data_IF_038944341643
#
_entry.id   IF_038944341643
#
_cell.length_a   1.000
_cell.length_b   1.000
_cell.length_c   1.000
_cell.angle_alpha   90.00
_cell.angle_beta   90.00
_cell.angle_gamma   90.00
#
_symmetry.space_group_name_H-M   'P 1'
#
loop_
_entity.id
_entity.type
_entity.pdbx_description
1 polymer ?
#
# COMPACT_ATOMS: atom_id res chain seq x y z
N UNK A 1 13.42 3.64 -14.29
CA UNK A 1 13.31 2.22 -13.91
C UNK A 1 13.73 2.23 -12.27
N UNK A 2 13.43 3.46 -11.51
CA UNK A 2 13.56 3.50 -10.01
C UNK A 2 11.85 2.91 -9.75
N UNK A 3 11.13 3.84 -10.01
CA UNK A 3 9.95 3.44 -9.83
C UNK A 3 9.11 1.62 -10.00
N UNK A 4 9.90 0.39 -10.49
CA UNK A 4 9.16 -0.26 -10.56
C UNK A 4 10.04 -1.52 -9.37
N UNK A 5 10.78 -0.82 -8.72
CA UNK A 5 12.20 -1.13 -7.45
C UNK A 5 11.04 -0.62 -6.28
N UNK A 6 10.57 0.25 -6.42
CA UNK A 6 9.54 0.86 -5.14
C UNK A 6 8.58 0.10 -5.34
N UNK A 7 7.54 0.07 -6.26
CA UNK A 7 6.48 -0.85 -6.61
C UNK A 7 6.91 -2.45 -5.96
N UNK A 8 7.62 -2.74 -6.14
CA UNK A 8 7.89 -4.06 -5.75
C UNK A 8 8.29 -4.02 -4.67
N UNK A 9 9.25 -3.20 -4.08
CA UNK A 9 9.45 -3.54 -2.49
C UNK A 9 7.94 -3.11 -1.57
N UNK A 10 7.03 -2.32 -2.14
CA UNK A 10 6.15 -2.24 -1.35
C UNK A 10 5.41 -3.10 -1.51
N UNK A 11 5.08 -4.58 -2.88
CA UNK A 11 4.11 -5.35 -2.81
C UNK A 11 4.59 -6.78 -1.71
N UNK A 12 6.07 -6.45 -1.60
CA UNK A 12 6.69 -7.86 -0.70
C UNK A 12 6.53 -7.24 0.50
N UNK A 13 6.68 -6.08 1.21
CA UNK A 13 6.30 -5.68 2.34
C UNK A 13 4.41 -5.86 2.52
N UNK A 14 3.66 -5.83 1.84
CA UNK A 14 2.61 -6.01 1.96
C UNK A 14 1.80 -7.55 1.90
N UNK A 15 2.52 -8.26 0.93
CA UNK A 15 2.43 -9.84 0.85
C UNK A 15 3.46 -10.23 2.33
N UNK A 16 4.00 -9.79 2.78
CA UNK A 16 4.53 -9.99 3.71
C UNK A 16 3.68 -9.83 5.32
N UNK A 17 3.07 -9.11 5.67
CA UNK A 17 1.68 -8.42 6.14
C UNK A 17 1.02 -9.06 6.25
N UNK A 18 0.16 -9.44 4.98
CA UNK A 18 -1.19 -10.19 4.54
C UNK A 18 -0.72 -11.71 5.46
N UNK A 19 0.62 -12.03 5.05
CA UNK A 19 1.50 -13.76 5.37
C UNK A 19 1.32 -14.04 6.51
N UNK A 20 1.58 -12.22 7.67
CA UNK A 20 1.58 -12.46 8.95
C UNK A 20 0.48 -12.54 9.48
N UNK A 21 -0.32 -11.94 9.41
CA UNK A 21 -1.68 -11.45 9.83
C UNK A 21 -2.71 -12.52 9.31
N UNK A 22 -2.74 -12.57 8.51
CA UNK A 22 -4.22 -13.47 7.76
C UNK A 22 -3.24 -15.12 7.14
N UNK A 23 -2.12 -15.11 7.11
CA UNK A 23 -1.69 -16.70 6.46
C UNK A 23 -2.24 -16.32 5.22
N UNK A 24 -1.93 -15.84 4.21
CA UNK A 24 -2.07 -16.24 2.73
C UNK A 24 -1.50 -14.54 2.17
N UNK A 25 -0.93 -14.66 1.34
CA UNK A 25 -0.65 -13.67 0.37
C UNK A 25 -1.98 -12.67 0.04
N UNK A 26 -1.45 -11.10 -0.35
CA UNK A 26 -2.06 -9.84 -0.08
C UNK A 26 -3.38 -10.55 -1.54
N UNK A 27 -2.45 -10.56 -2.90
CA UNK A 27 -3.35 -11.11 -3.92
C UNK A 27 -5.06 -12.00 -3.62
N UNK A 28 -4.42 -12.77 -2.68
CA UNK A 28 -5.72 -13.98 -2.42
C UNK A 28 -6.61 -13.63 -0.88
N UNK A 29 -6.28 -12.21 -0.78
CA UNK A 29 -7.19 -11.41 0.38
C UNK A 29 -8.44 -11.21 0.06
N UNK A 30 -9.50 -11.29 1.07
CA UNK A 30 -10.84 -10.47 0.28
C UNK A 30 -10.48 -8.80 0.37
N UNK A 31 -11.74 -8.35 -0.19
CA UNK A 31 -11.75 -6.60 0.15
C UNK A 31 -11.40 -6.11 1.65
N UNK A 32 -12.03 -6.70 2.71
CA UNK A 32 -11.73 -5.98 3.63
C UNK A 32 -10.75 -6.37 4.03
N UNK A 33 -9.85 -7.65 3.80
CA UNK A 33 -8.45 -7.90 4.45
C UNK A 33 -7.50 -7.09 3.62
N UNK A 34 -7.71 -6.76 1.91
CA UNK A 34 -6.75 -5.90 1.58
C UNK A 34 -7.07 -4.24 1.70
N UNK A 35 -7.91 -3.77 2.46
CA UNK A 35 -7.96 -2.72 2.29
C UNK A 35 -7.17 -2.17 4.41
N UNK A 36 -7.48 -3.10 4.73
CA UNK A 36 -6.39 -3.16 6.23
C UNK A 36 -5.69 -3.02 5.64
N UNK A 37 -4.40 -4.33 4.64
CA UNK A 37 -3.09 -4.25 4.47
C UNK A 37 -2.93 -2.96 3.92
N UNK A 38 -4.08 -2.06 2.59
CA UNK A 38 -3.37 -0.87 1.88
C UNK A 38 -3.55 0.40 3.21
N UNK A 39 -4.12 0.33 4.59
CA UNK A 39 -4.06 0.93 5.25
C UNK A 39 -3.04 1.06 6.11
N UNK A 40 -2.23 -0.44 6.67
CA UNK A 40 -1.54 -0.53 7.35
C UNK A 40 0.38 -0.31 6.83
N UNK A 41 -0.05 -0.40 4.84
CA UNK A 41 1.47 -0.37 3.94
C UNK A 41 0.95 1.11 2.93
N UNK A 42 0.72 1.79 3.30
CA UNK A 42 0.12 2.97 2.30
C UNK A 42 1.15 2.96 0.72
N UNK A 43 1.20 2.63 -0.29
CA UNK A 43 2.03 3.39 -1.30
C UNK A 43 2.29 4.55 -1.74
N UNK A 44 2.83 5.00 -0.66
CA UNK A 44 3.29 6.39 -1.23
C UNK A 44 3.69 6.72 -2.44
N UNK A 45 3.01 6.65 -3.51
CA UNK A 45 3.67 7.60 -4.73
C UNK A 45 2.73 8.90 -4.62
N UNK A 46 3.54 9.56 -3.64
CA UNK A 46 2.98 10.94 -3.70
C UNK A 46 3.54 11.43 -4.90
N UNK A 47 3.35 11.83 -6.10
CA UNK A 47 3.62 12.82 -7.07
C UNK A 47 1.77 13.22 -7.31
N UNK A 48 1.31 14.22 -6.11
CA UNK A 48 -0.21 14.67 -6.43
C UNK A 48 -0.62 14.57 -4.92
N UNK A 49 -0.96 15.81 -4.70
CA UNK A 49 -1.19 17.59 -4.95
C UNK A 49 -0.70 18.42 -3.54
N UNK A 50 0.04 19.32 -3.76
CA UNK A 50 0.20 20.14 -3.05
C UNK A 50 -1.46 20.32 -2.02
N UNK A 51 -1.46 20.40 -1.05
CA UNK A 51 -2.72 20.73 -0.16
C UNK A 51 -3.22 22.39 -0.42
N UNK A 52 -3.94 22.47 -0.97
CA UNK A 52 -4.57 24.01 -1.27
C UNK A 52 -4.93 24.29 0.22
N UNK A 53 -3.57 25.05 0.82
CA UNK A 53 -4.18 26.02 1.83
C UNK A 53 -4.35 27.09 1.41
N UNK A 54 -5.65 27.35 0.76
CA UNK A 54 -6.32 28.62 0.65
C UNK A 54 -8.04 28.51 0.92
N UNK A 55 -7.90 27.92 2.22
CA UNK A 55 -9.20 28.53 3.65
C UNK A 55 -9.15 29.92 3.74
N UNK A 56 -9.33 31.28 2.86
CA UNK A 56 -9.31 32.81 3.14
C UNK A 56 -10.07 33.82 2.07
#
# INVERSE_FOLDING_TARGET
>A
EVQNELIRAINEIRDSFAMQNFGKKYANLDEAQQQICRDAIPQNISEAEPKDITKK
#
